data_IF_609084552189
#
_entry.id   IF_609084552189
#
_cell.length_a   1.000
_cell.length_b   1.000
_cell.length_c   1.000
_cell.angle_alpha   90.00
_cell.angle_beta   90.00
_cell.angle_gamma   90.00
#
_symmetry.space_group_name_H-M   'P 1'
#
loop_
_entity.id
_entity.type
_entity.pdbx_description
1 polymer ?
#
# COMPACT_ATOMS: atom_id res chain seq x y z
N UNK A 1 25.55 0.29 -16.37
CA UNK A 1 26.06 0.99 -15.70
C UNK A 1 27.43 0.69 -14.65
N UNK A 2 27.47 0.27 -13.78
CA UNK A 2 28.86 0.09 -12.87
C UNK A 2 30.05 -0.32 -13.47
N UNK A 3 30.27 -1.59 -14.96
CA UNK A 3 31.16 -1.58 -15.26
C UNK A 3 32.17 -0.54 -16.21
N UNK A 4 31.10 0.28 -16.52
CA UNK A 4 31.81 1.71 -17.11
C UNK A 4 32.45 2.15 -16.09
N UNK A 5 32.75 2.53 -14.63
CA UNK A 5 32.76 2.98 -13.25
C UNK A 5 34.38 2.49 -13.54
N UNK A 6 34.80 0.98 -13.78
CA UNK A 6 35.80 0.51 -12.94
C UNK A 6 37.39 1.13 -13.69
N UNK A 7 37.21 1.98 -15.49
CA UNK A 7 37.74 2.48 -15.45
C UNK A 7 38.86 4.04 -14.68
N UNK A 8 37.54 4.41 -13.47
CA UNK A 8 37.85 5.29 -12.97
C UNK A 8 38.23 4.71 -11.46
N UNK A 9 37.04 3.56 -11.08
CA UNK A 9 37.75 2.73 -9.92
C UNK A 9 38.05 1.51 -10.50
N UNK A 10 39.34 1.48 -10.48
CA UNK A 10 39.42 -0.10 -10.56
C UNK A 10 39.14 -1.27 -9.72
N UNK A 11 38.94 -0.64 -8.66
CA UNK A 11 38.70 -1.66 -7.14
C UNK A 11 37.52 -1.37 -6.73
N UNK A 12 36.54 -1.18 -7.88
CA UNK A 12 34.72 -0.82 -7.63
C UNK A 12 34.56 -2.15 -7.54
N UNK A 13 33.20 -2.86 -6.61
CA UNK A 13 32.43 -3.88 -6.10
C UNK A 13 31.23 -3.56 -6.11
N UNK A 14 30.74 -3.93 -7.41
CA UNK A 14 29.06 -3.62 -7.52
C UNK A 14 28.26 -4.58 -7.17
N UNK A 15 27.74 -4.48 -6.11
CA UNK A 15 26.32 -5.62 -5.98
C UNK A 15 24.92 -4.56 -5.99
N UNK A 16 24.44 -5.62 -6.28
CA UNK A 16 22.58 -5.60 -6.49
C UNK A 16 22.10 -5.16 -5.05
N UNK A 17 21.58 -4.25 -4.89
CA UNK A 17 20.79 -3.86 -3.38
C UNK A 17 19.38 -5.27 -3.42
N UNK A 18 19.14 -6.03 -3.01
CA UNK A 18 18.38 -6.91 -2.65
C UNK A 18 17.32 -6.71 -2.25
N UNK A 19 16.92 -5.78 -1.71
CA UNK A 19 15.78 -4.90 -1.16
C UNK A 19 15.29 -3.98 -2.17
N UNK A 20 15.88 -3.54 -3.63
CA UNK A 20 15.40 -2.87 -4.78
C UNK A 20 15.14 -3.87 -5.44
N UNK A 21 15.93 -5.31 -5.22
CA UNK A 21 15.21 -6.32 -6.31
C UNK A 21 13.53 -6.75 -5.57
N UNK A 22 13.57 -6.98 -4.37
CA UNK A 22 12.37 -7.36 -3.85
C UNK A 22 11.06 -5.68 -3.97
N UNK A 23 11.48 -4.44 -3.76
CA UNK A 23 10.68 -3.60 -4.03
C UNK A 23 9.86 -3.50 -5.44
N UNK A 24 11.05 -3.67 -7.00
CA UNK A 24 10.64 -4.00 -8.12
C UNK A 24 9.31 -5.29 -7.96
N UNK A 25 9.59 -6.27 -7.72
CA UNK A 25 8.67 -7.45 -7.29
C UNK A 25 7.21 -6.96 -6.53
N UNK A 26 7.26 -6.01 -5.75
CA UNK A 26 6.27 -5.24 -4.75
C UNK A 26 5.47 -4.09 -6.33
N UNK A 27 6.48 -3.57 -6.46
CA UNK A 27 5.54 -2.89 -7.38
C UNK A 27 4.93 -3.35 -8.89
N UNK A 28 5.70 -4.32 -9.56
CA UNK A 28 5.13 -5.14 -10.43
C UNK A 28 3.29 -6.28 -9.66
N UNK A 29 3.50 -6.68 -8.60
CA UNK A 29 2.24 -6.92 -7.69
C UNK A 29 1.05 -5.75 -7.17
N UNK A 30 1.80 -4.69 -7.35
CA UNK A 30 0.72 -3.55 -7.59
C UNK A 30 0.01 -3.28 -9.33
N UNK A 31 0.92 -3.22 -10.21
CA UNK A 31 0.80 -2.98 -11.38
C UNK A 31 -0.53 -4.38 -11.60
N UNK A 32 -0.49 -5.57 -11.04
CA UNK A 32 -1.34 -6.44 -11.52
C UNK A 32 -2.74 -6.59 -10.46
N UNK A 33 -3.00 -5.82 -9.90
CA UNK A 33 -4.45 -4.85 -9.33
C UNK A 33 -4.38 -3.77 -9.30
N UNK A 34 -4.82 -3.22 -10.77
CA UNK A 34 -5.02 -1.55 -11.02
C UNK A 34 -6.36 -1.63 -9.45
N UNK A 35 -7.75 -2.33 -9.64
CA UNK A 35 -9.04 -2.38 -8.78
C UNK A 35 -8.63 -1.62 -7.29
N UNK A 36 -7.50 -2.97 -6.47
CA UNK A 36 -7.09 -2.32 -5.32
C UNK A 36 -6.45 -1.07 -5.35
N UNK A 37 -5.71 -1.02 -6.03
CA UNK A 37 -4.42 0.43 -6.58
C UNK A 37 -5.46 1.42 -6.76
N UNK A 38 -6.92 1.62 -7.43
CA UNK A 38 -7.76 2.77 -7.64
C UNK A 38 -8.63 2.63 -6.23
N UNK A 39 -8.62 1.68 -5.71
CA UNK A 39 -9.59 1.74 -4.26
C UNK A 39 -9.05 2.74 -3.41
N UNK A 40 -7.63 2.42 -3.32
CA UNK A 40 -6.77 2.55 -1.78
C UNK A 40 -6.07 4.31 -2.20
N UNK A 41 -6.45 4.68 -3.74
CA UNK A 41 -6.01 5.94 -3.96
C UNK A 41 -7.16 6.57 -3.59
N UNK A 42 -9.08 6.44 -3.94
CA UNK A 42 -9.80 6.87 -3.72
C UNK A 42 -10.19 7.22 -2.07
N UNK A 43 -10.05 5.97 -1.72
CA UNK A 43 -10.29 6.32 -0.20
C UNK A 43 -9.59 6.97 0.34
N UNK A 44 -7.99 6.64 -0.16
CA UNK A 44 -7.29 8.04 0.54
C UNK A 44 -7.90 9.18 0.18
N UNK A 45 -8.54 9.83 -0.96
CA UNK A 45 -8.93 10.81 -1.01
C UNK A 45 -10.28 11.51 -0.24
N UNK A 46 -11.00 10.65 0.12
CA UNK A 46 -12.17 10.43 1.11
C UNK A 46 -11.75 12.03 2.58
N UNK A 47 -10.36 11.07 2.99
CA UNK A 47 -9.91 11.35 4.31
C UNK A 47 -9.03 12.99 3.81
N UNK A 48 -8.66 13.25 3.12
CA UNK A 48 -7.94 14.19 3.06
C UNK A 48 -8.36 15.26 3.60
N UNK A 49 -7.91 16.79 4.56
CA UNK A 49 -8.37 17.44 4.73
C UNK A 49 -9.86 17.41 4.90
N UNK A 50 -10.44 16.69 5.45
CA UNK A 50 -11.55 16.10 5.67
C UNK A 50 -12.14 15.94 7.26
N UNK A 51 -11.55 16.91 8.24
CA UNK A 51 -11.78 16.54 9.81
C UNK A 51 -12.72 15.32 10.22
N UNK A 52 -14.17 16.66 9.65
CA UNK A 52 -15.49 15.75 10.11
C UNK A 52 -15.43 13.98 9.42
N UNK A 53 -15.34 14.03 8.06
CA UNK A 53 -15.29 12.69 7.73
C UNK A 53 -14.27 11.81 8.87
N UNK A 54 -13.06 12.26 8.79
CA UNK A 54 -12.24 11.33 9.85
C UNK A 54 -12.50 11.29 11.50
N UNK A 55 -13.57 12.18 11.67
CA UNK A 55 -14.09 11.81 13.04
C UNK A 55 -15.08 11.00 13.14
N UNK A 56 -16.00 10.79 12.19
CA UNK A 56 -17.15 10.07 11.74
C UNK A 56 -16.29 8.43 11.77
N UNK A 57 -15.55 8.54 10.59
CA UNK A 57 -14.60 7.12 11.06
C UNK A 57 -14.04 6.83 12.12
N UNK A 58 -13.64 7.63 13.14
CA UNK A 58 -13.29 7.58 14.58
C UNK A 58 -14.36 6.77 15.56
N UNK A 59 -15.42 7.68 15.49
CA UNK A 59 -16.60 7.21 15.49
C UNK A 59 -17.43 6.13 15.37
N UNK A 60 -16.96 5.57 14.53
CA UNK A 60 -17.46 4.03 13.69
C UNK A 60 -16.52 3.26 14.15
N UNK A 61 -15.23 3.29 14.14
CA UNK A 61 -14.34 2.35 14.15
C UNK A 61 -13.18 2.49 14.66
N UNK A 62 -13.83 2.84 16.39
CA UNK A 62 -12.94 2.92 17.16
C UNK A 62 -11.50 1.67 17.84
N UNK A 63 -10.52 2.55 17.37
CA UNK A 63 -9.47 1.15 17.91
C UNK A 63 -8.62 0.86 16.32
N UNK A 64 -9.33 1.29 15.00
CA UNK A 64 -8.64 0.88 13.45
C UNK A 64 -8.24 1.99 13.03
N UNK A 65 -7.18 2.30 12.85
CA UNK A 65 -6.20 3.24 12.63
C UNK A 65 -6.71 3.87 11.12
N UNK A 66 -6.60 5.34 10.69
CA UNK A 66 -7.48 5.32 9.83
C UNK A 66 -6.55 5.03 8.37
N UNK A 67 -7.35 4.24 7.06
CA UNK A 67 -6.63 3.93 6.33
C UNK A 67 -5.24 4.24 5.96
N UNK A 68 -4.25 3.78 5.89
CA UNK A 68 -2.64 3.89 5.85
C UNK A 68 -2.47 4.33 4.11
N UNK A 69 -1.73 5.01 4.20
CA UNK A 69 -1.68 6.17 2.55
C UNK A 69 -0.10 5.55 1.85
N UNK A 70 -0.10 5.12 1.01
CA UNK A 70 1.10 4.56 0.12
C UNK A 70 1.83 5.35 -0.77
N UNK A 71 3.36 5.50 0.08
CA UNK A 71 4.08 6.55 -0.16
C UNK A 71 4.98 5.95 -1.02
N UNK A 72 4.80 6.63 -2.13
CA UNK A 72 5.51 6.07 -3.64
C UNK A 72 7.12 6.15 -3.60
N UNK A 73 7.83 6.69 -2.61
CA UNK A 73 9.21 6.78 -2.50
C UNK A 73 9.56 5.43 -1.42
N UNK A 74 8.38 4.92 -0.61
CA UNK A 74 9.01 4.13 0.19
C UNK A 74 8.64 2.40 0.27
N UNK A 75 9.56 1.56 -0.03
CA UNK A 75 9.17 0.17 -0.39
C UNK A 75 8.08 -0.42 0.48
N UNK A 76 7.68 -1.29 0.11
CA UNK A 76 6.33 -1.71 0.58
C UNK A 76 5.27 -1.49 1.11
N UNK A 77 4.91 0.02 1.26
CA UNK A 77 4.23 0.62 1.74
C UNK A 77 2.44 0.38 0.97
N UNK A 78 2.56 0.34 -0.37
CA UNK A 78 1.30 0.15 -0.90
C UNK A 78 0.85 -1.65 -0.52
N UNK A 79 2.14 -2.25 -0.21
CA UNK A 79 1.50 -3.86 0.12
C UNK A 79 0.91 -3.85 1.51
N UNK A 80 1.53 -3.33 2.52
CA UNK A 80 0.71 -2.99 3.74
C UNK A 80 -0.32 -2.47 3.55
N UNK A 81 -0.70 -1.31 2.93
CA UNK A 81 -2.07 -0.88 2.51
C UNK A 81 -3.25 -1.72 1.78
N UNK A 82 -2.74 -2.97 1.39
CA UNK A 82 -3.74 -3.75 0.67
C UNK A 82 -4.05 -4.82 1.52
N UNK A 83 -2.59 -4.77 2.55
CA UNK A 83 -2.92 -5.92 3.91
C UNK A 83 -4.33 -5.41 4.79
N UNK A 84 -3.85 -4.23 5.44
CA UNK A 84 -4.74 -3.37 6.15
C UNK A 84 -6.47 -3.15 5.28
N UNK A 85 -6.81 -2.62 3.91
CA UNK A 85 -7.88 -3.03 3.35
C UNK A 85 -8.25 -4.62 3.48
N UNK A 86 -7.62 -5.04 3.22
CA UNK A 86 -8.25 -6.75 2.47
C UNK A 86 -8.43 -7.10 4.63
N UNK A 87 -8.14 -6.34 6.01
CA UNK A 87 -8.03 -7.15 7.07
C UNK A 87 -9.44 -6.28 7.69
N UNK A 88 -9.71 -5.39 6.46
CA UNK A 88 -10.79 -4.21 7.41
C UNK A 88 -11.81 -3.97 6.61
N UNK A 89 -11.70 -4.46 5.48
CA UNK A 89 -12.79 -4.48 4.38
C UNK A 89 -14.58 -4.21 4.75
N UNK A 90 -14.85 -4.60 4.84
CA UNK A 90 -16.51 -4.94 5.44
C UNK A 90 -16.65 -3.56 6.72
N UNK A 91 -15.80 -3.37 7.30
CA UNK A 91 -15.39 -2.10 8.41
C UNK A 91 -15.82 -0.78 7.59
N UNK A 92 -14.28 -0.46 6.69
CA UNK A 92 -14.03 0.40 5.74
C UNK A 92 -15.56 0.32 4.58
N UNK A 93 -15.86 -0.19 3.97
CA UNK A 93 -17.48 -0.54 3.29
C UNK A 93 -18.67 0.43 3.94
N UNK A 94 -18.20 -0.32 5.47
CA UNK A 94 -19.50 0.49 5.98
C UNK A 94 -19.61 1.80 5.94
N UNK A 95 -18.17 2.39 6.47
CA UNK A 95 -17.82 3.77 6.91
C UNK A 95 -18.13 4.32 5.46
N UNK A 96 -17.76 3.94 4.49
CA UNK A 96 -18.01 4.60 2.91
C UNK A 96 -19.33 4.87 2.49
N UNK A 97 -20.39 3.66 2.80
CA UNK A 97 -21.90 4.18 2.66
C UNK A 97 -22.59 5.24 3.64
N UNK A 98 -21.99 5.25 5.16
CA UNK A 98 -22.67 5.89 5.73
C UNK A 98 -21.80 7.55 5.58
N UNK A 99 -21.06 8.03 5.22
CA UNK A 99 -20.11 8.93 4.62
C UNK A 99 -21.05 9.34 2.84
N UNK A 100 -21.49 8.21 2.67
CA UNK A 100 -22.53 8.87 1.34
C UNK A 100 -23.91 9.56 1.43
N UNK A 101 -24.14 9.02 2.62
CA UNK A 101 -25.88 9.56 3.19
C UNK A 101 -25.54 11.36 3.27
N UNK A 102 -24.22 11.10 4.11
CA UNK A 102 -24.27 12.42 4.58
C UNK A 102 -23.18 13.41 3.82
N UNK A 103 -22.27 13.21 2.29
CA UNK A 103 -21.39 13.96 1.84
C UNK A 103 -21.53 13.26 0.04
N UNK A 104 -22.01 14.10 -0.90
CA UNK A 104 -21.80 13.80 -2.33
C UNK A 104 -20.35 14.30 -2.72
N UNK A 105 -19.55 14.08 -2.09
CA UNK A 105 -18.51 13.89 -2.69
C UNK A 105 -17.95 12.77 -3.68
N UNK A 106 -17.63 13.48 -4.88
CA UNK A 106 -17.07 12.32 -5.97
C UNK A 106 -16.16 11.22 -6.04
N UNK A 107 -14.94 11.72 -4.79
CA UNK A 107 -14.49 10.68 -3.90
C UNK A 107 -15.04 9.70 -3.27
N UNK A 108 -16.12 9.47 -2.21
CA UNK A 108 -16.94 8.94 -1.99
C UNK A 108 -17.91 8.23 -2.66
N UNK A 109 -18.03 8.99 -3.82
CA UNK A 109 -19.12 8.21 -5.41
C UNK A 109 -18.26 6.57 -5.35
N UNK A 110 -17.12 7.18 -6.03
CA UNK A 110 -16.46 6.33 -6.57
C UNK A 110 -15.58 5.46 -5.26
N UNK A 111 -15.33 5.64 -4.84
CA UNK A 111 -15.09 4.79 -3.49
C UNK A 111 -15.82 3.37 -3.29
N UNK A 112 -17.06 4.05 -3.09
CA UNK A 112 -18.11 3.09 -3.34
C UNK A 112 -18.55 2.37 -4.07
N UNK A 113 -18.41 2.69 -5.61
CA UNK A 113 -18.49 2.60 -6.79
C UNK A 113 -17.22 1.01 -6.81
N UNK A 114 -16.14 1.29 -6.21
CA UNK A 114 -14.70 0.16 -6.56
C UNK A 114 -15.70 -0.60 -5.17
N UNK A 115 -16.13 -0.31 -4.11
CA UNK A 115 -16.32 -1.01 -3.11
C UNK A 115 -17.25 -2.20 -3.17
N UNK A 116 -17.92 -1.86 -4.36
CA UNK A 116 -19.30 -2.79 -4.89
C UNK A 116 -18.35 -3.66 -5.55
N UNK A 117 -17.63 -3.55 -6.32
CA UNK A 117 -16.78 -4.35 -6.98
C UNK A 117 -16.63 -6.04 -6.67
N UNK A 118 -17.14 -6.94 -7.24
CA UNK A 118 -17.26 -8.56 -6.22
C UNK A 118 -15.33 -8.81 -6.41
N UNK A 119 -14.67 -8.46 -7.56
CA UNK A 119 -13.42 -8.64 -7.65
C UNK A 119 -12.57 -7.89 -6.32
N UNK A 120 -12.79 -6.75 -5.97
CA UNK A 120 -12.14 -6.00 -4.84
C UNK A 120 -11.85 -7.05 -3.72
N UNK A 121 -12.83 -7.41 -3.44
CA UNK A 121 -12.73 -8.34 -2.54
C UNK A 121 -11.88 -9.37 -2.62
N UNK A 122 -11.87 -10.06 -3.84
CA UNK A 122 -11.60 -11.70 -4.14
C UNK A 122 -9.79 -10.70 -4.12
N UNK A 123 -9.67 -9.80 -5.01
CA UNK A 123 -8.06 -9.53 -4.97
C UNK A 123 -7.51 -8.80 -3.85
N UNK A 124 -8.07 -8.80 -3.14
CA UNK A 124 -7.79 -8.38 -1.66
C UNK A 124 -7.36 -9.80 -0.75
N UNK A 125 -8.39 -10.52 -0.66
CA UNK A 125 -7.91 -11.78 -0.46
C UNK A 125 -6.43 -12.40 -0.79
N UNK A 126 -6.22 -12.50 -2.08
CA UNK A 126 -5.55 -12.77 -2.94
C UNK A 126 -3.97 -12.60 -2.83
N UNK A 127 -4.20 -10.81 -2.31
CA UNK A 127 -2.94 -10.26 -2.13
C UNK A 127 -2.48 -10.90 -0.40
N UNK A 128 -3.88 -10.44 0.52
CA UNK A 128 -3.49 -11.30 1.58
C UNK A 128 -2.89 -12.38 2.00
N UNK A 129 -3.12 -13.37 1.15
CA UNK A 129 -2.82 -14.53 1.22
C UNK A 129 -0.92 -14.83 0.21
N UNK A 130 -1.20 -14.50 -0.90
CA UNK A 130 -0.01 -14.76 -1.35
C UNK A 130 1.57 -13.48 -1.47
N UNK A 131 1.12 -12.46 -0.55
CA UNK A 131 1.82 -11.21 -0.50
C UNK A 131 2.19 -10.23 0.52
N UNK A 132 1.45 -11.33 1.93
CA UNK A 132 1.50 -10.73 2.76
C UNK A 132 2.96 -10.77 3.70
N UNK A 133 4.00 -11.85 3.34
CA UNK A 133 5.20 -11.58 4.11
C UNK A 133 6.24 -10.26 3.21
N UNK A 134 5.80 -9.45 2.07
CA UNK A 134 6.50 -8.49 1.87
C UNK A 134 6.93 -7.35 3.07
N UNK A 135 5.98 -6.77 3.92
CA UNK A 135 6.47 -6.24 4.77
C UNK A 135 7.53 -6.53 5.57
N UNK A 136 7.65 -7.88 6.17
CA UNK A 136 8.39 -8.70 6.71
C UNK A 136 9.99 -8.34 6.47
N UNK A 137 9.63 -8.79 5.34
CA UNK A 137 10.93 -8.95 4.08
C UNK A 137 11.94 -7.32 4.03
N UNK A 138 10.94 -6.79 3.63
CA UNK A 138 11.65 -5.41 3.96
C UNK A 138 12.10 -4.73 5.18
N UNK A 139 11.75 -4.63 6.28
CA UNK A 139 11.62 -4.66 7.36
C UNK A 139 13.52 -5.22 7.95
N UNK A 140 13.41 -6.53 7.46
CA UNK A 140 14.43 -7.41 7.59
C UNK A 140 15.70 -7.11 6.73
N UNK A 141 15.39 -6.22 5.59
CA UNK A 141 16.63 -5.85 4.80
C UNK A 141 17.06 -4.52 4.82
N UNK A 142 16.30 -3.91 5.47
CA UNK A 142 16.34 -2.58 6.09
C UNK A 142 17.21 -2.77 7.49
N UNK A 143 17.09 -3.57 8.27
CA UNK A 143 17.76 -3.86 9.23
C UNK A 143 18.83 -4.68 9.59
N UNK A 144 19.47 -5.01 8.26
CA UNK A 144 20.76 -5.74 8.44
C UNK A 144 21.99 -5.08 8.88
N UNK A 145 22.50 -5.34 9.84
CA UNK A 145 23.77 -4.56 10.55
C UNK A 145 24.97 -5.80 9.70
N UNK A 146 25.16 -5.68 8.37
CA UNK A 146 25.81 -6.99 7.91
C UNK A 146 27.03 -6.04 6.69
N UNK A 147 27.82 -6.25 7.22
CA UNK A 147 28.84 -5.52 6.23
C UNK A 147 29.49 -6.39 4.84
N UNK A 148 28.88 -5.24 3.99
CA UNK A 148 28.77 -5.61 2.76
C UNK A 148 30.15 -6.18 2.08
N UNK A 149 31.25 -6.86 3.00
CA UNK A 149 32.72 -7.42 2.92
C UNK A 149 33.44 -7.76 3.87
N UNK A 150 33.72 -8.76 3.95
CA UNK A 150 34.20 -9.15 5.57
C UNK A 150 35.90 -8.21 5.58
#
# INVERSE_FOLDING_TARGET
AAQNLKIFYPNLIHNTCLAHGVNRVAEEVRNQFPVVNDFINNVKKVFVKAPLRVQLYKEMLPGIPLPPKPILTRWGTWVEAALFYAQHFESIKKVLTELSSEDSSAAISESNQLAANPQLSQQLAYIKNNFSIFPKVFLELEKQDVLLID
#
